data_IF_081115855736
#
_entry.id   IF_081115855736
#
_cell.length_a   1.000
_cell.length_b   1.000
_cell.length_c   1.000
_cell.angle_alpha   90.00
_cell.angle_beta   90.00
_cell.angle_gamma   90.00
#
_symmetry.space_group_name_H-M   'P 1'
#
loop_
_entity.id
_entity.type
_entity.pdbx_description
1 polymer ?
#
# COMPACT_ATOMS: atom_id res chain seq x y z
N UNK A 1 0.86 15.50 -28.28
CA UNK A 1 1.00 14.22 -27.54
C UNK A 1 -0.60 13.97 -27.67
N UNK A 2 -1.18 12.53 -27.81
CA UNK A 2 -2.37 11.89 -28.52
C UNK A 2 -2.89 10.72 -27.30
N UNK A 3 -4.30 11.06 -26.90
CA UNK A 3 -4.93 10.33 -25.89
C UNK A 3 -4.75 8.93 -26.36
N UNK A 4 -4.40 8.20 -25.43
CA UNK A 4 -4.27 6.72 -25.30
C UNK A 4 -5.78 5.73 -25.27
N UNK A 5 -6.10 4.84 -25.79
CA UNK A 5 -6.97 3.71 -25.51
C UNK A 5 -6.65 3.17 -23.85
N UNK A 6 -7.34 3.21 -22.93
CA UNK A 6 -7.37 2.05 -21.83
C UNK A 6 -8.78 1.45 -21.69
N UNK A 7 -8.55 0.64 -21.17
CA UNK A 7 -9.46 -0.53 -21.12
C UNK A 7 -10.19 -0.24 -19.46
N UNK A 8 -12.05 0.54 -19.50
CA UNK A 8 -12.75 0.64 -18.50
C UNK A 8 -12.42 -0.79 -17.30
N UNK A 9 -12.90 -1.94 -18.05
CA UNK A 9 -12.99 -2.68 -16.90
C UNK A 9 -11.59 -3.39 -17.07
N UNK A 10 -11.22 -4.67 -16.46
CA UNK A 10 -10.13 -5.35 -16.38
C UNK A 10 -8.77 -4.85 -16.41
N UNK A 11 -7.79 -5.67 -16.44
CA UNK A 11 -6.23 -4.94 -16.63
C UNK A 11 -5.63 -4.03 -17.62
N UNK A 12 -5.46 -3.06 -17.01
CA UNK A 12 -5.15 -1.63 -18.17
C UNK A 12 -3.42 -1.74 -18.69
N UNK A 13 -2.63 -2.43 -17.51
CA UNK A 13 -1.22 -2.76 -17.59
C UNK A 13 -0.88 -3.14 -19.00
N UNK A 14 -1.43 -3.66 -19.27
CA UNK A 14 -0.91 -4.62 -21.32
C UNK A 14 -0.74 -3.15 -22.00
N UNK A 15 -1.89 -2.25 -21.80
CA UNK A 15 -2.31 -1.57 -22.93
C UNK A 15 -1.57 0.07 -22.69
N UNK A 16 -1.44 0.11 -21.23
CA UNK A 16 -0.46 1.42 -21.32
C UNK A 16 0.92 0.88 -21.38
N UNK A 17 1.29 -0.08 -21.34
CA UNK A 17 2.50 -0.73 -21.45
C UNK A 17 2.88 -0.25 -23.04
N UNK A 18 2.37 -1.01 -24.14
CA UNK A 18 2.17 -1.02 -25.34
C UNK A 18 2.06 0.34 -26.12
N UNK A 19 1.17 1.49 -25.62
CA UNK A 19 0.98 2.80 -25.72
C UNK A 19 2.06 3.35 -25.63
N UNK A 20 3.09 3.27 -24.33
CA UNK A 20 3.94 4.13 -24.05
C UNK A 20 5.36 3.45 -24.84
N UNK A 21 5.31 1.99 -25.26
CA UNK A 21 6.50 1.75 -26.29
C UNK A 21 6.28 2.39 -27.61
N UNK A 22 5.23 2.32 -28.30
CA UNK A 22 4.69 2.72 -29.46
C UNK A 22 4.76 4.54 -29.83
N UNK A 23 4.59 5.15 -28.69
CA UNK A 23 5.00 6.63 -28.32
C UNK A 23 6.43 6.77 -28.32
N UNK A 24 7.50 6.22 -27.96
CA UNK A 24 8.57 5.51 -27.50
C UNK A 24 9.51 6.01 -29.29
N UNK A 25 8.77 4.62 -29.51
CA UNK A 25 9.62 4.05 -30.76
C UNK A 25 9.09 5.04 -31.61
N UNK A 26 8.12 6.09 -31.57
CA UNK A 26 8.10 6.84 -32.99
C UNK A 26 8.37 8.42 -32.67
N UNK A 27 9.28 8.40 -31.57
CA UNK A 27 9.57 10.07 -31.32
C UNK A 27 8.82 10.35 -30.92
N UNK A 28 7.58 10.49 -29.87
CA UNK A 28 6.54 11.02 -29.53
C UNK A 28 7.05 11.72 -28.12
N UNK A 29 6.72 13.10 -27.88
CA UNK A 29 7.04 13.29 -26.74
C UNK A 29 6.33 13.06 -25.17
N UNK A 30 5.43 11.90 -25.66
CA UNK A 30 4.46 11.97 -24.37
C UNK A 30 3.10 11.12 -25.01
N UNK A 31 2.45 11.04 -23.87
CA UNK A 31 0.86 10.18 -24.00
C UNK A 31 0.01 11.37 -23.04
N UNK A 32 -0.80 11.06 -23.53
CA UNK A 32 -2.69 12.13 -22.76
C UNK A 32 -3.40 10.44 -22.28
N UNK A 33 -3.20 10.27 -20.49
CA UNK A 33 -4.29 9.21 -20.01
C UNK A 33 -5.65 9.91 -20.38
N UNK A 34 -6.59 8.89 -20.67
CA UNK A 34 -8.44 9.77 -20.84
C UNK A 34 -8.42 9.88 -19.27
N UNK A 35 -9.63 10.65 -18.93
CA UNK A 35 -10.09 10.73 -17.88
C UNK A 35 -11.31 9.57 -17.16
N UNK A 36 -10.81 9.14 -15.96
CA UNK A 36 -11.76 8.05 -15.54
C UNK A 36 -10.57 7.15 -14.48
N UNK A 37 -11.06 6.12 -13.85
CA UNK A 37 -10.38 5.33 -13.43
C UNK A 37 -10.12 3.79 -14.07
N UNK A 38 -8.95 3.09 -13.83
CA UNK A 38 -8.08 2.26 -14.78
C UNK A 38 -7.45 1.40 -13.89
N UNK A 39 -7.63 0.04 -13.77
CA UNK A 39 -7.34 -0.90 -12.81
C UNK A 39 -5.64 -1.52 -12.97
N UNK A 40 -4.78 -1.63 -12.53
CA UNK A 40 -3.62 -2.29 -13.33
C UNK A 40 -3.09 -3.55 -12.25
N UNK A 41 -3.00 -4.91 -12.98
CA UNK A 41 -2.70 -6.10 -12.28
C UNK A 41 -0.82 -6.06 -12.46
N UNK A 42 -0.04 -6.90 -12.50
CA UNK A 42 0.96 -7.63 -12.53
C UNK A 42 1.18 -7.78 -14.04
N UNK A 43 0.20 -8.37 -14.62
CA UNK A 43 0.28 -8.96 -15.80
C UNK A 43 0.68 -8.05 -16.91
N UNK A 44 1.23 -8.46 -17.26
CA UNK A 44 1.80 -7.40 -18.81
C UNK A 44 2.90 -6.00 -18.18
N UNK A 45 3.05 -6.33 -17.26
CA UNK A 45 4.27 -5.19 -16.76
C UNK A 45 5.38 -6.23 -16.40
N UNK A 46 6.46 -5.29 -15.79
CA UNK A 46 8.24 -6.08 -16.25
C UNK A 46 8.12 -6.43 -14.71
N UNK A 47 8.78 -7.59 -14.30
CA UNK A 47 9.44 -8.04 -13.02
C UNK A 47 10.83 -8.14 -13.25
N UNK A 48 11.91 -6.88 -12.04
CA UNK A 48 12.88 -6.59 -11.94
C UNK A 48 13.61 -6.79 -10.87
N UNK A 49 14.47 -7.32 -10.35
CA UNK A 49 15.12 -7.24 -9.29
C UNK A 49 16.16 -5.96 -9.07
N UNK A 50 15.22 -5.42 -8.50
CA UNK A 50 15.40 -3.61 -8.24
C UNK A 50 16.04 -3.33 -6.33
N UNK A 51 17.48 -2.31 -6.63
CA UNK A 51 17.94 -2.21 -5.11
C UNK A 51 17.77 -0.78 -5.44
N UNK A 52 16.31 -0.22 -4.38
CA UNK A 52 15.75 1.09 -4.08
C UNK A 52 16.32 1.45 -2.85
N UNK A 53 17.25 2.58 -2.88
CA UNK A 53 17.68 2.77 -1.33
C UNK A 53 16.28 3.11 -0.53
N UNK A 54 16.53 3.12 0.68
CA UNK A 54 15.47 3.07 2.35
C UNK A 54 14.10 2.26 2.02
N UNK A 55 14.26 1.36 0.93
CA UNK A 55 13.08 0.05 0.51
C UNK A 55 14.33 -1.19 0.82
N UNK A 56 13.24 -2.25 0.72
CA UNK A 56 13.63 -3.31 0.23
C UNK A 56 14.41 -3.50 -1.23
N UNK A 57 15.08 -4.36 -1.33
CA UNK A 57 15.78 -4.76 -2.29
C UNK A 57 14.88 -6.27 -3.05
N UNK A 58 14.55 -6.35 -3.95
CA UNK A 58 13.41 -7.38 -4.20
C UNK A 58 13.41 -7.37 -5.74
N UNK A 59 12.62 -8.71 -6.18
CA UNK A 59 12.07 -8.79 -7.18
C UNK A 59 10.41 -7.65 -7.20
N UNK A 60 10.66 -6.82 -8.04
CA UNK A 60 9.37 -5.66 -8.08
C UNK A 60 8.49 -5.90 -9.26
N UNK A 61 7.26 -6.45 -9.30
CA UNK A 61 6.20 -6.39 -10.44
C UNK A 61 6.05 -4.31 -11.16
N UNK A 62 6.55 -4.25 -11.83
CA UNK A 62 6.47 -3.16 -12.27
C UNK A 62 5.59 -3.20 -13.56
N UNK A 63 4.52 -2.04 -13.05
CA UNK A 63 3.36 -1.72 -14.03
C UNK A 63 4.12 -1.10 -15.53
N UNK A 64 4.94 0.00 -15.03
CA UNK A 64 5.57 1.10 -15.80
C UNK A 64 7.01 1.00 -15.67
N UNK A 65 7.60 0.37 -16.83
CA UNK A 65 9.64 1.12 -16.59
C UNK A 65 9.77 1.69 -18.09
N UNK A 66 9.79 2.97 -17.70
CA UNK A 66 10.91 3.70 -18.58
C UNK A 66 12.14 3.63 -18.15
N UNK A 67 13.13 3.54 -19.26
CA UNK A 67 14.89 3.36 -19.08
C UNK A 67 15.31 4.62 -20.56
N UNK A 68 16.28 5.02 -20.31
CA UNK A 68 16.87 5.78 -20.93
C UNK A 68 16.34 7.27 -22.16
N UNK A 69 15.00 7.31 -21.30
CA UNK A 69 14.65 8.66 -21.88
C UNK A 69 14.90 9.87 -21.40
N UNK A 70 15.20 10.85 -22.05
CA UNK A 70 14.92 12.65 -22.11
C UNK A 70 13.61 13.24 -22.61
N UNK A 71 13.14 13.78 -21.66
CA UNK A 71 11.97 14.61 -22.25
C UNK A 71 10.85 13.97 -22.82
N UNK A 72 9.62 13.11 -21.77
CA UNK A 72 8.80 12.12 -21.84
C UNK A 72 7.89 13.02 -20.60
N UNK A 73 6.27 12.78 -21.35
CA UNK A 73 5.26 13.42 -20.60
C UNK A 73 4.44 12.05 -20.68
N UNK A 74 3.72 11.54 -19.24
CA UNK A 74 2.50 11.11 -19.14
C UNK A 74 1.38 12.13 -18.22
N UNK A 75 1.03 12.28 -19.40
CA UNK A 75 -0.27 13.29 -18.77
C UNK A 75 -1.84 13.55 -18.53
N UNK A 76 -2.26 12.96 -17.07
CA UNK A 76 -3.37 12.69 -17.13
C UNK A 76 -4.54 13.94 -16.54
N UNK A 77 -5.69 13.36 -16.48
CA UNK A 77 -6.70 14.83 -16.32
C UNK A 77 -7.60 14.13 -15.22
N UNK A 78 -7.44 14.16 -13.83
CA UNK A 78 -7.85 13.68 -12.75
C UNK A 78 -7.94 12.18 -12.97
N UNK A 79 -7.05 11.64 -13.57
CA UNK A 79 -7.16 10.22 -14.43
C UNK A 79 -7.13 9.35 -13.01
N UNK A 80 -7.55 8.29 -12.72
CA UNK A 80 -7.42 7.51 -11.31
C UNK A 80 -6.47 6.40 -11.73
N UNK A 81 -5.84 5.69 -11.37
CA UNK A 81 -4.56 4.73 -11.36
C UNK A 81 -4.77 3.49 -10.15
N UNK A 82 -5.62 2.36 -10.27
CA UNK A 82 -6.01 2.19 -8.81
C UNK A 82 -4.71 0.42 -9.44
N UNK A 83 -3.98 0.10 -8.19
CA UNK A 83 -2.82 -1.02 -8.59
C UNK A 83 -3.80 -2.27 -7.50
N UNK A 84 -3.66 -3.36 -8.11
CA UNK A 84 -4.08 -4.32 -7.84
C UNK A 84 -2.85 -5.15 -7.11
N UNK A 85 -2.77 -6.08 -5.77
CA UNK A 85 -1.72 -6.23 -5.21
C UNK A 85 -0.29 -5.51 -5.22
N UNK A 86 0.62 -6.07 -5.20
CA UNK A 86 2.38 -6.22 -4.57
C UNK A 86 2.99 -4.89 -6.11
N UNK A 87 2.18 -4.36 -6.89
CA UNK A 87 2.69 -3.63 -7.85
C UNK A 87 3.25 -2.16 -7.30
N UNK A 88 4.54 -2.20 -8.09
CA UNK A 88 5.33 -0.95 -8.31
C UNK A 88 5.16 -0.34 -9.63
N UNK A 89 4.33 1.17 -9.28
CA UNK A 89 3.38 1.76 -10.57
C UNK A 89 4.38 2.01 -11.70
N UNK A 90 5.60 2.64 -11.17
CA UNK A 90 6.54 3.53 -11.85
C UNK A 90 7.89 3.59 -11.75
N UNK A 91 8.87 2.69 -12.28
CA UNK A 91 10.01 3.32 -12.18
C UNK A 91 10.45 3.56 -13.50
N UNK A 92 11.37 5.11 -13.29
CA UNK A 92 12.23 6.00 -14.12
C UNK A 92 13.99 5.51 -13.93
N UNK A 93 14.06 5.10 -14.83
CA UNK A 93 15.72 4.75 -14.18
C UNK A 93 16.46 4.87 -16.02
N UNK A 94 17.73 5.46 -15.55
CA UNK A 94 18.71 6.43 -16.35
C UNK A 94 17.91 7.17 -17.26
N UNK A 95 16.85 8.03 -16.99
CA UNK A 95 15.90 8.91 -17.56
C UNK A 95 16.18 10.37 -16.95
N UNK A 96 15.70 11.13 -17.61
CA UNK A 96 16.02 12.28 -16.77
C UNK A 96 14.48 13.13 -18.18
N UNK A 97 14.14 14.90 -16.88
CA UNK A 97 12.86 15.44 -17.69
C UNK A 97 11.79 14.24 -18.18
N UNK A 98 11.29 13.56 -17.17
CA UNK A 98 10.14 12.89 -17.14
C UNK A 98 9.30 13.65 -16.36
N UNK A 99 7.93 13.94 -16.79
CA UNK A 99 6.41 14.20 -16.10
C UNK A 99 5.57 13.06 -15.85
N UNK A 100 5.18 13.33 -14.77
CA UNK A 100 4.20 12.40 -14.43
C UNK A 100 3.09 13.28 -13.85
N UNK A 101 2.17 13.42 -14.51
CA UNK A 101 1.19 14.73 -14.37
C UNK A 101 -0.36 14.77 -14.28
N UNK A 102 -0.98 15.40 -13.27
CA UNK A 102 -2.70 15.06 -13.97
C UNK A 102 -3.38 13.22 -13.22
N UNK A 103 -2.52 12.47 -12.80
CA UNK A 103 -3.13 11.36 -12.28
C UNK A 103 -3.31 11.23 -10.73
N UNK A 104 -3.80 10.51 -10.15
CA UNK A 104 -3.91 9.88 -8.61
C UNK A 104 -3.60 7.99 -8.70
N UNK A 105 -3.16 8.13 -7.81
CA UNK A 105 -1.93 6.62 -7.56
C UNK A 105 -2.76 6.06 -6.40
N UNK A 106 -3.47 4.65 -6.54
CA UNK A 106 -3.79 4.19 -5.23
C UNK A 106 -3.79 2.76 -5.44
N UNK A 107 -4.18 2.17 -4.55
CA UNK A 107 -3.69 0.42 -4.32
C UNK A 107 -5.65 0.26 -4.08
N UNK A 108 -6.19 -0.98 -4.56
CA UNK A 108 -7.39 -2.09 -4.24
C UNK A 108 -7.08 -2.23 -3.02
N UNK A 109 -6.25 -2.48 -2.46
CA UNK A 109 -6.13 -2.97 -0.75
C UNK A 109 -4.64 -1.80 -0.29
N UNK A 110 -4.66 -1.25 0.95
CA UNK A 110 -3.49 -0.95 1.23
C UNK A 110 -2.70 -1.71 1.75
N UNK A 111 -1.58 -1.86 2.16
CA UNK A 111 -0.73 -2.53 2.67
C UNK A 111 -0.11 -2.47 4.33
N UNK A 112 -1.21 -1.34 4.91
CA UNK A 112 -1.50 -1.50 6.13
C UNK A 112 -2.79 -1.68 6.65
N UNK A 113 -2.98 -1.47 7.84
CA UNK A 113 -4.57 -1.75 7.99
C UNK A 113 -4.56 -0.60 9.31
N UNK A 114 -5.57 -0.62 9.62
CA UNK A 114 -6.67 0.60 10.59
C UNK A 114 -7.38 0.06 11.50
N UNK A 115 -7.72 0.45 12.68
CA UNK A 115 -8.87 -0.25 13.37
C UNK A 115 -9.63 0.89 14.53
N UNK A 116 -11.00 0.88 15.00
CA UNK A 116 -11.13 2.21 15.62
C UNK A 116 -10.85 1.12 17.05
N UNK A 117 -10.65 1.83 18.13
CA UNK A 117 -10.61 1.40 19.50
C UNK A 117 -11.51 1.23 20.29
N UNK A 118 -11.86 -0.01 20.61
CA UNK A 118 -13.35 0.13 21.01
C UNK A 118 -13.42 0.00 22.92
N UNK A 119 -12.22 -0.96 23.29
CA UNK A 119 -11.75 -0.95 24.47
C UNK A 119 -10.54 -1.65 24.49
N UNK A 120 -10.01 -1.12 25.88
CA UNK A 120 -8.63 -1.49 26.37
C UNK A 120 -8.43 -1.94 27.65
N UNK A 121 -8.13 -2.57 28.21
CA UNK A 121 -8.03 -3.00 29.69
C UNK A 121 -7.40 -1.86 30.27
N UNK A 122 -7.91 -2.07 31.74
CA UNK A 122 -7.33 -0.92 32.88
C UNK A 122 -5.96 -1.45 33.23
N UNK A 123 -5.46 -2.71 32.92
CA UNK A 123 -3.96 -2.45 33.40
C UNK A 123 -2.73 -2.85 31.97
N UNK A 124 -3.54 -2.09 31.15
CA UNK A 124 -2.91 -1.94 29.66
C UNK A 124 -2.00 -3.00 28.94
N UNK A 125 -2.67 -4.03 29.33
CA UNK A 125 -1.88 -5.54 29.04
C UNK A 125 -2.94 -5.84 27.40
N UNK A 126 -3.97 -5.42 26.97
CA UNK A 126 -5.17 -5.58 26.07
C UNK A 126 -5.40 -4.67 25.33
N UNK A 127 -5.96 -4.48 24.47
CA UNK A 127 -6.80 -3.62 23.09
C UNK A 127 -7.59 -4.55 22.65
N UNK A 128 -9.10 -4.10 22.24
CA UNK A 128 -9.93 -4.32 21.42
C UNK A 128 -10.38 -3.08 20.02
N UNK A 129 -10.39 -3.30 19.26
CA UNK A 129 -10.58 -2.74 18.10
C UNK A 129 -11.38 -3.23 16.85
N UNK A 130 -12.10 -2.48 15.95
CA UNK A 130 -12.80 -2.80 15.17
C UNK A 130 -12.22 -2.24 13.73
N UNK A 131 -11.90 -3.27 12.49
CA UNK A 131 -11.80 -3.27 11.64
C UNK A 131 -12.25 -3.18 10.64
N UNK A 132 -12.36 -1.50 9.52
CA UNK A 132 -13.10 -1.19 9.07
C UNK A 132 -13.16 -1.96 7.57
N UNK A 133 -14.13 -2.25 6.91
CA UNK A 133 -14.50 -3.40 5.68
C UNK A 133 -13.47 -2.74 4.57
N UNK A 134 -12.72 -1.76 4.20
CA UNK A 134 -11.88 -1.61 3.59
C UNK A 134 -10.76 -2.51 3.75
N UNK A 135 -10.27 -2.74 4.43
CA UNK A 135 -9.00 -3.52 5.06
C UNK A 135 -9.71 -5.24 5.36
N UNK A 136 -8.57 -5.71 4.99
CA UNK A 136 -8.90 -7.27 4.79
C UNK A 136 -7.92 -7.98 5.48
N UNK A 137 -8.28 -8.98 6.77
CA UNK A 137 -7.12 -9.73 7.75
C UNK A 137 -8.15 -10.81 7.79
N UNK A 138 -6.96 -11.61 8.40
CA UNK A 138 -6.98 -12.82 9.28
C UNK A 138 -6.04 -12.66 10.48
N UNK A 139 -7.17 -13.89 11.47
CA UNK A 139 -5.97 -13.98 12.92
C UNK A 139 -5.79 -15.75 13.32
N UNK A 140 -4.82 -15.76 13.20
CA UNK A 140 -4.90 -17.94 13.26
C UNK A 140 -3.44 -17.66 14.21
N UNK A 141 -3.79 -18.53 14.94
CA UNK A 141 -2.36 -19.04 16.15
C UNK A 141 -2.08 -17.92 17.08
N UNK A 142 -2.80 -17.47 16.99
CA UNK A 142 -2.80 -15.82 18.20
C UNK A 142 -1.91 -14.75 17.24
N UNK A 143 -1.56 -14.99 15.46
CA UNK A 143 -1.48 -13.49 14.85
C UNK A 143 -2.39 -13.46 14.27
N UNK A 144 -1.42 -12.69 13.85
CA UNK A 144 -2.37 -10.76 13.04
C UNK A 144 -2.31 -11.53 11.41
N UNK A 145 -2.63 -11.19 10.47
CA UNK A 145 -2.24 -10.90 9.31
C UNK A 145 -2.77 -10.28 8.50
N UNK A 146 -2.25 -9.22 7.66
CA UNK A 146 -2.57 -8.14 6.92
C UNK A 146 -2.74 -9.12 5.25
N UNK A 147 -4.00 -8.54 5.17
CA UNK A 147 -4.14 -9.60 3.42
C UNK A 147 -4.75 -8.51 2.95
N UNK A 148 -4.24 -8.68 1.48
CA UNK A 148 -4.47 -8.18 0.05
C UNK A 148 -4.61 -9.06 -1.32
N UNK A 149 -5.03 -8.70 -2.07
CA UNK A 149 -4.64 -9.08 -3.22
C UNK A 149 -2.92 -9.66 -3.72
N UNK A 150 -3.17 -11.15 -3.67
CA UNK A 150 -1.99 -11.59 -4.23
C UNK A 150 -1.07 -11.99 -3.12
N UNK A 151 -1.20 -11.18 -2.10
CA UNK A 151 -0.21 -11.05 -0.61
C UNK A 151 -0.71 -11.37 0.66
N UNK A 152 -0.23 -12.06 1.25
CA UNK A 152 -0.25 -11.95 3.22
C UNK A 152 0.66 -11.63 3.56
N UNK A 153 0.66 -10.69 4.57
CA UNK A 153 1.64 -10.73 5.76
C UNK A 153 1.46 -10.90 6.51
N UNK A 154 2.51 -11.89 7.47
CA UNK A 154 2.53 -12.32 9.03
C UNK A 154 2.55 -11.63 9.80
N UNK A 155 2.05 -10.87 10.65
CA UNK A 155 2.64 -10.32 11.92
C UNK A 155 2.60 -8.75 12.19
N UNK A 156 2.05 -7.97 13.54
CA UNK A 156 2.19 -6.73 13.23
C UNK A 156 3.54 -6.29 13.39
N UNK A 157 4.46 -5.24 13.01
CA UNK A 157 5.70 -4.60 13.52
C UNK A 157 5.56 -3.81 14.41
N UNK A 158 4.52 -2.73 14.28
CA UNK A 158 4.29 -1.68 15.46
C UNK A 158 2.92 -1.05 15.15
N UNK A 159 2.00 -0.73 16.17
CA UNK A 159 1.31 -0.06 16.16
C UNK A 159 0.93 1.27 16.67
N UNK A 160 0.29 2.67 16.33
CA UNK A 160 0.51 3.52 15.99
C UNK A 160 -1.08 4.38 16.43
N UNK A 161 -1.02 5.03 17.60
CA UNK A 161 -2.46 5.82 17.55
C UNK A 161 -2.73 7.35 16.88
N UNK A 162 -3.73 7.11 16.40
CA UNK A 162 -4.22 8.56 15.71
C UNK A 162 -5.21 9.14 16.71
N UNK A 163 -5.52 10.47 16.49
CA UNK A 163 -6.29 11.30 17.21
C UNK A 163 -7.55 10.77 15.66
N UNK A 164 -9.16 10.49 16.18
CA UNK A 164 -10.24 10.39 15.15
C UNK A 164 -10.08 12.18 14.78
N UNK A 165 -10.13 12.88 15.09
CA UNK A 165 -10.84 14.30 15.45
C UNK A 165 -9.89 14.64 14.58
N UNK A 166 -8.57 14.72 14.94
CA UNK A 166 -7.49 15.63 13.82
C UNK A 166 -6.76 15.07 12.82
N UNK A 167 -7.48 13.35 13.06
CA UNK A 167 -6.42 12.57 11.59
C UNK A 167 -4.89 12.52 11.97
N UNK A 168 -4.25 12.85 12.65
CA UNK A 168 -3.25 12.65 12.67
C UNK A 168 -2.36 12.27 13.79
N UNK A 169 -1.20 11.32 14.48
CA UNK A 169 -0.75 10.70 15.37
C UNK A 169 -1.56 11.85 16.73
N UNK A 170 -1.50 10.75 17.63
CA UNK A 170 -2.18 11.36 19.43
C UNK A 170 -0.83 12.09 19.66
N UNK A 171 -1.51 13.28 20.21
CA UNK A 171 -0.38 14.39 21.11
C UNK A 171 0.40 12.95 22.12
N UNK A 172 2.12 12.94 21.77
CA UNK A 172 3.13 12.33 22.66
C UNK A 172 2.70 10.63 22.63
N UNK A 173 2.22 9.91 21.92
CA UNK A 173 1.84 8.92 21.30
C UNK A 173 3.40 8.54 20.98
N UNK A 174 3.75 6.98 21.22
CA UNK A 174 4.55 6.56 20.81
C UNK A 174 4.48 5.18 19.65
N UNK A 175 4.93 4.85 19.04
CA UNK A 175 4.84 3.08 18.45
C UNK A 175 5.21 1.93 19.70
N UNK A 176 4.03 1.14 19.69
CA UNK A 176 4.55 0.07 20.26
C UNK A 176 4.89 -0.81 19.06
N UNK A 177 5.96 -1.00 19.07
CA UNK A 177 6.89 -2.15 18.60
C UNK A 177 6.64 -4.16 18.78
N UNK A 178 6.25 -4.65 18.16
CA UNK A 178 6.45 -5.92 18.53
C UNK A 178 7.29 -6.89 18.00
N UNK A 179 7.96 -6.29 16.35
CA UNK A 179 8.99 -6.83 15.78
C UNK A 179 10.43 -5.89 15.71
N UNK A 180 11.19 -6.21 15.94
CA UNK A 180 12.54 -5.70 15.69
C UNK A 180 12.79 -5.73 14.06
N UNK A 181 13.99 -4.80 13.55
CA UNK A 181 14.10 -4.99 11.66
C UNK A 181 14.16 -6.07 11.52
N UNK A 182 15.16 -6.75 12.27
CA UNK A 182 15.41 -8.28 11.97
C UNK A 182 14.49 -9.24 11.55
N UNK A 183 12.75 -9.03 12.45
CA UNK A 183 11.81 -10.17 12.14
C UNK A 183 11.45 -10.45 13.40
N UNK A 184 12.80 -10.45 13.88
CA UNK A 184 12.30 -11.45 15.47
C UNK A 184 11.46 -10.37 16.60
N UNK A 185 10.40 -11.28 17.33
CA UNK A 185 9.71 -10.60 18.07
C UNK A 185 10.05 -10.08 19.56
N UNK A 186 10.32 -8.58 19.62
CA UNK A 186 10.26 -7.65 20.58
C UNK A 186 9.62 -7.91 21.79
N UNK A 187 8.57 -7.63 21.64
CA UNK A 187 7.48 -8.15 22.06
C UNK A 187 6.58 -9.33 21.76
N UNK A 188 5.93 -9.95 22.26
CA UNK A 188 4.93 -11.03 22.29
C UNK A 188 3.23 -10.38 22.28
N UNK A 189 2.73 -11.18 21.47
CA UNK A 189 1.20 -10.70 21.40
C UNK A 189 -0.02 -11.95 20.52
N UNK A 190 -0.94 -11.72 21.98
CA UNK A 190 -1.83 -13.24 20.88
C UNK A 190 -2.92 -12.20 20.46
N UNK A 191 -3.07 -12.42 18.75
CA UNK A 191 -4.21 -11.91 18.43
C UNK A 191 -5.33 -13.10 18.33
N UNK A 192 -6.63 -11.97 18.50
CA UNK A 192 -7.80 -13.58 18.85
C UNK A 192 -9.15 -12.59 17.87
N UNK A 193 -9.83 -12.86 16.82
CA UNK A 193 -10.48 -12.52 16.22
C UNK A 193 -11.96 -12.45 17.53
N UNK A 194 -12.54 -11.77 17.70
CA UNK A 194 -13.60 -11.70 18.58
C UNK A 194 -15.09 -11.64 17.87
N UNK A 195 -15.59 -11.51 16.46
CA UNK A 195 -16.29 -11.21 15.86
C UNK A 195 -17.15 -9.78 15.59
N UNK A 196 -17.75 -9.20 15.06
CA UNK A 196 -17.80 -9.10 13.79
C UNK A 196 -16.80 -8.44 13.60
N UNK A 197 -15.52 -8.65 12.77
CA UNK A 197 -14.54 -7.39 12.71
C UNK A 197 -13.88 -7.12 13.87
N UNK A 198 -13.68 -7.37 14.94
CA UNK A 198 -13.20 -7.09 16.43
C UNK A 198 -12.47 -7.87 16.02
N UNK A 199 -11.26 -7.99 16.66
CA UNK A 199 -9.93 -8.11 17.16
C UNK A 199 -9.33 -7.60 18.67
N UNK A 200 -9.05 -8.74 19.31
CA UNK A 200 -8.67 -8.43 21.06
C UNK A 200 -6.89 -9.03 20.47
N UNK A 201 -6.09 -7.74 20.56
CA UNK A 201 -4.52 -7.91 21.09
C UNK A 201 -4.36 -7.77 22.22
N UNK A 202 -3.52 -8.98 22.94
CA UNK A 202 -3.18 -9.06 23.99
C UNK A 202 -1.34 -8.88 24.27
N UNK A 203 -1.08 -8.57 24.90
CA UNK A 203 0.36 -8.29 25.40
C UNK A 203 0.98 -8.89 26.62
N UNK A 204 2.64 -9.76 26.56
CA UNK A 204 3.08 -9.81 27.63
C UNK A 204 3.40 -8.56 28.38
N UNK A 205 2.44 -8.32 29.78
CA UNK A 205 3.00 -7.03 30.38
C UNK A 205 2.38 -5.77 29.88
N UNK A 206 2.60 -4.73 29.62
CA UNK A 206 1.50 -3.88 29.03
C UNK A 206 1.96 -2.91 27.59
N UNK A 207 1.14 -2.32 27.15
CA UNK A 207 1.73 -1.30 25.92
C UNK A 207 2.28 -0.33 25.92
N UNK A 208 3.28 -0.12 25.45
CA UNK A 208 3.79 1.27 25.87
C UNK A 208 3.26 2.63 25.77
N UNK A 209 2.48 2.54 24.85
CA UNK A 209 1.36 3.84 25.31
C UNK A 209 0.01 2.67 24.88
N UNK A 210 -0.63 3.00 26.07
CA UNK A 210 -2.39 2.82 25.53
C UNK A 210 -3.33 3.54 24.66
N UNK A 211 -3.37 3.08 23.88
CA UNK A 211 -4.36 3.80 23.06
C UNK A 211 -5.79 4.36 23.61
N UNK A 212 -6.45 5.42 23.06
CA UNK A 212 -7.53 5.98 23.84
C UNK A 212 -8.74 5.24 23.39
N UNK A 213 -9.89 4.50 23.84
CA UNK A 213 -10.95 4.19 23.09
C UNK A 213 -11.80 5.25 22.24
N UNK A 214 -12.09 4.98 21.41
CA UNK A 214 -12.84 5.67 20.48
C UNK A 214 -12.14 6.91 19.25
N UNK A 215 -10.76 6.46 19.70
CA UNK A 215 -9.46 6.52 18.26
C UNK A 215 -9.80 5.43 17.25
#
# INVERSE_FOLDING_TARGET
MRFIDLPKDGNATPHLVQALTNAIEKGEAGICLPTGEYHFWPEGGERRFLHISNNDDADNDIAVLLENLDGFTIRGNKTRLIFHGRVTPFVFRHSKNINLIGVRIDWERPFHCEGNVLAVSPTGNWIEFEIPKGFSYRTEGGQFYFVGEGFEQKGIKNILEFDKKTRESRYNVTDNFFKWRTGEYRQKYNATDIGPRRVRLEVDGKFRTVPKVGN
#
